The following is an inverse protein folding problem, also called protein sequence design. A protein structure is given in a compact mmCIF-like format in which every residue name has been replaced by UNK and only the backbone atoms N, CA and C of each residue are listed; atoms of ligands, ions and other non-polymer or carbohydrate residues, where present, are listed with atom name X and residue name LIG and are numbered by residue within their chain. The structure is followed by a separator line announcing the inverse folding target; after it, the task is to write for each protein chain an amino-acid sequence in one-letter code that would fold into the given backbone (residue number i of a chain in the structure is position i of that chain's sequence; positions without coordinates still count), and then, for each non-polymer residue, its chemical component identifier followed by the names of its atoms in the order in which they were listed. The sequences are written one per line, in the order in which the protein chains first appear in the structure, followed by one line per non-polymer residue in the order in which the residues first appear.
data_IF_893701273545
#
_entry.id   IF_893701273545
#
_cell.length_a   1.000
_cell.length_b   1.000
_cell.length_c   1.000
_cell.angle_alpha   90.00
_cell.angle_beta   90.00
_cell.angle_gamma   90.00
#
_symmetry.space_group_name_H-M   'P 1'
#
loop_
_entity.id
_entity.type
_entity.pdbx_description
1 polymer ?
#
# COMPACT_ATOMS: atom_id res chain seq x y z
N UNK A 1 -0.51 -11.73 16.50
CA UNK A 1 -1.82 -11.92 15.39
C UNK A 1 -2.71 -11.04 15.64
N UNK A 2 -2.72 -10.18 16.82
CA UNK A 2 -4.47 -9.12 17.22
C UNK A 2 -3.40 -8.03 16.75
N UNK A 3 -2.06 -7.43 16.37
CA UNK A 3 -2.40 -6.18 15.92
C UNK A 3 -2.21 -6.10 14.21
N UNK A 4 -1.40 -6.96 13.71
CA UNK A 4 -1.66 -7.06 12.59
C UNK A 4 -3.32 -7.11 11.55
N UNK A 5 -4.01 -8.39 12.41
CA UNK A 5 -5.23 -8.12 12.64
C UNK A 5 -6.20 -6.89 12.62
N UNK A 6 -6.20 -6.30 13.81
CA UNK A 6 -6.60 -4.97 13.94
C UNK A 6 -6.43 -3.78 12.71
N UNK A 7 -5.08 -4.07 12.60
CA UNK A 7 -4.73 -2.52 11.41
C UNK A 7 -5.60 -3.62 10.08
N UNK A 8 -5.67 -4.28 9.76
CA UNK A 8 -6.24 -4.83 8.55
C UNK A 8 -8.00 -4.50 8.96
N UNK A 9 -8.65 -4.82 9.99
CA UNK A 9 -9.97 -4.34 10.28
C UNK A 9 -10.13 -3.08 10.30
N UNK A 10 -9.47 -1.97 10.74
CA UNK A 10 -9.15 -0.74 11.12
C UNK A 10 -8.96 -0.20 9.38
N UNK A 11 -8.35 -0.50 8.64
CA UNK A 11 -7.95 -0.29 7.31
C UNK A 11 -9.66 -0.56 6.84
N UNK A 12 -9.73 -1.75 6.65
CA UNK A 12 -11.03 -1.41 5.91
C UNK A 12 -12.57 -0.89 6.64
N UNK A 13 -12.24 -0.42 7.56
CA UNK A 13 -13.25 0.15 8.01
C UNK A 13 -13.14 1.63 7.22
N UNK A 14 -12.16 2.25 7.39
CA UNK A 14 -11.39 3.09 6.93
C UNK A 14 -11.70 3.44 5.13
N UNK A 15 -11.75 2.48 4.92
CA UNK A 15 -11.72 2.58 3.63
C UNK A 15 -13.14 2.26 3.00
N UNK A 16 -14.00 1.46 3.83
CA UNK A 16 -15.57 1.61 3.49
C UNK A 16 -16.21 3.33 3.55
N UNK A 17 -15.52 3.77 4.68
CA UNK A 17 -15.74 5.46 4.79
C UNK A 17 -15.61 6.65 4.24
N UNK A 18 -14.13 6.26 3.65
CA UNK A 18 -13.76 6.75 2.41
C UNK A 18 -14.43 6.82 1.58
N UNK A 19 -14.98 5.48 0.87
CA UNK A 19 -15.69 5.23 -0.52
C UNK A 19 -17.00 5.73 -0.20
N UNK A 20 -17.31 5.79 0.71
CA UNK A 20 -18.83 6.40 0.87
C UNK A 20 -18.62 7.68 0.93
N UNK A 21 -17.65 8.77 1.36
CA UNK A 21 -17.52 9.87 1.38
C UNK A 21 -17.32 10.69 0.31
N UNK A 22 -16.01 9.76 -0.71
CA UNK A 22 -15.56 10.21 -1.99
C UNK A 22 -16.95 9.86 -2.79
N UNK A 23 -17.39 9.12 -2.54
CA UNK A 23 -18.90 8.24 -4.20
C UNK A 23 -18.41 7.59 -4.87
N UNK A 24 -16.71 6.91 -4.36
CA UNK A 24 -15.69 6.14 -5.30
C UNK A 24 -16.79 4.69 -5.35
N UNK A 25 -16.80 4.16 -6.60
CA UNK A 25 -17.37 3.05 -6.96
C UNK A 25 -15.86 2.08 -7.26
N UNK A 26 -15.69 1.55 -5.93
CA UNK A 26 -14.78 1.02 -5.71
C UNK A 26 -14.55 -0.64 -5.99
N UNK A 27 -15.84 -0.96 -6.36
CA UNK A 27 -16.48 -2.55 -6.78
C UNK A 27 -15.67 -2.50 -8.60
N UNK A 28 -15.40 -1.50 -9.29
CA UNK A 28 -15.22 -1.66 -10.53
C UNK A 28 -14.13 -2.80 -10.44
N UNK A 29 -14.06 -3.39 -11.45
CA UNK A 29 -12.82 -4.33 -11.76
C UNK A 29 -11.28 -3.92 -12.29
N UNK A 30 -11.47 -2.79 -12.35
CA UNK A 30 -10.35 -1.80 -12.78
C UNK A 30 -9.57 -1.38 -11.32
N UNK A 31 -10.77 -0.57 -11.12
CA UNK A 31 -9.96 0.46 -9.56
C UNK A 31 -10.29 -1.00 -8.56
N UNK A 32 -10.12 -2.08 -8.41
CA UNK A 32 -10.03 -3.03 -7.99
C UNK A 32 -8.29 -3.69 -7.79
N UNK A 33 -7.92 -3.55 -9.10
CA UNK A 33 -6.76 -3.83 -10.04
C UNK A 33 -5.70 -2.67 -8.94
N UNK A 34 -6.20 -1.51 -9.45
CA UNK A 34 -5.23 -0.37 -9.64
C UNK A 34 -5.15 -0.10 -8.28
N UNK A 35 -6.10 -0.21 -6.90
CA UNK A 35 -6.62 -0.24 -5.39
C UNK A 35 -5.45 -1.31 -4.90
N UNK A 36 -5.12 -2.66 -5.44
CA UNK A 36 -4.59 -3.94 -5.23
C UNK A 36 -3.03 -3.70 -4.94
N UNK A 37 -2.56 -2.92 -6.34
CA UNK A 37 -1.60 -2.23 -7.08
C UNK A 37 -0.74 -1.48 -6.03
N UNK A 38 -1.65 -0.52 -5.77
CA UNK A 38 -0.77 0.73 -4.55
C UNK A 38 -0.79 0.14 -3.25
N UNK A 39 -1.77 -0.97 -2.90
CA UNK A 39 -1.41 -1.14 -1.71
C UNK A 39 -0.47 -2.00 -1.16
N UNK A 40 -0.25 -3.17 -2.31
CA UNK A 40 1.45 -3.83 -2.33
C UNK A 40 2.35 -2.64 -2.50
N UNK A 41 2.47 -2.26 -3.45
CA UNK A 41 3.47 -0.85 -3.53
C UNK A 41 3.70 -0.43 -2.30
N UNK A 42 2.68 0.17 -1.78
CA UNK A 42 2.86 0.68 -0.27
C UNK A 42 3.38 -0.45 0.81
N UNK A 43 3.15 -1.76 0.88
CA UNK A 43 3.22 -3.08 1.50
C UNK A 43 5.07 -3.58 1.24
N UNK A 44 5.17 -3.46 0.02
CA UNK A 44 6.70 -3.96 -0.23
C UNK A 44 7.87 -2.66 -0.57
N UNK A 45 7.38 -1.78 -0.50
CA UNK A 45 8.06 -0.87 -1.11
C UNK A 45 8.50 0.02 0.60
N UNK A 46 7.58 0.79 0.86
CA UNK A 46 7.21 1.20 2.20
C UNK A 46 7.62 0.31 3.18
N UNK A 47 6.45 -0.42 3.41
CA UNK A 47 6.34 -1.17 4.69
C UNK A 47 7.86 -2.26 4.81
N UNK A 48 7.88 -3.05 3.88
CA UNK A 48 9.39 -3.73 3.94
C UNK A 48 10.76 -3.81 3.23
N UNK A 49 10.77 -3.20 2.42
CA UNK A 49 12.16 -2.73 1.87
C UNK A 49 12.62 -1.40 2.59
N UNK A 50 12.09 -0.75 3.08
CA UNK A 50 12.46 0.40 3.96
C UNK A 50 13.07 0.46 5.45
N UNK A 51 11.94 -0.32 6.23
CA UNK A 51 12.38 -0.90 7.30
C UNK A 51 13.26 -2.42 7.78
N UNK A 52 12.51 -3.43 6.93
CA UNK A 52 13.68 -4.33 6.74
C UNK A 52 15.12 -4.79 6.36
N UNK A 53 15.09 -4.18 5.24
CA UNK A 53 16.15 -4.55 4.59
C UNK A 53 17.06 -3.42 4.54
N UNK A 54 16.47 -2.12 4.83
CA UNK A 54 16.93 -0.67 4.85
C UNK A 54 17.98 -0.25 3.85
N UNK A 55 17.61 -0.99 2.59
CA UNK A 55 18.68 -1.14 1.47
C UNK A 55 18.01 0.00 0.64
N UNK A 56 17.19 0.51 0.92
CA UNK A 56 16.32 1.91 -0.02
C UNK A 56 16.09 2.63 1.25
N UNK A 57 16.91 3.92 0.53
CA UNK A 57 16.34 5.70 1.56
C UNK A 57 15.22 5.73 1.41
N UNK A 58 14.39 5.78 2.54
CA UNK A 58 13.26 6.44 2.66
C UNK A 58 12.95 7.74 1.78
N UNK A 59 13.56 8.48 0.95
CA UNK A 59 13.29 9.36 0.12
C UNK A 59 13.21 8.89 -1.40
N UNK A 60 14.33 7.83 -1.81
CA UNK A 60 13.98 7.20 -3.22
C UNK A 60 12.60 6.10 -3.05
N UNK A 61 12.10 5.95 -1.56
CA UNK A 61 11.16 5.03 -1.97
C UNK A 61 9.97 5.65 -1.88
N UNK A 62 9.87 7.48 -1.51
CA UNK A 62 8.60 8.20 -1.76
C UNK A 62 8.96 8.00 -3.55
N UNK A 63 9.88 8.34 -3.63
CA UNK A 63 10.03 8.78 -5.13
C UNK A 63 9.66 7.74 -6.39
N UNK A 64 9.85 6.62 -5.78
CA UNK A 64 9.04 5.53 -6.53
C UNK A 64 7.65 5.56 -6.42
N UNK A 65 7.04 5.84 -4.98
CA UNK A 65 5.52 5.98 -5.61
C UNK A 65 5.54 6.57 -5.79
N UNK A 66 5.59 8.26 -6.18
CA UNK A 66 5.53 9.54 -6.54
C UNK A 66 4.78 8.87 -7.79
N UNK A 67 6.63 8.37 -8.42
CA UNK A 67 6.41 7.77 -10.02
C UNK A 67 5.50 6.90 -10.62
N UNK A 68 4.89 6.38 -9.68
CA UNK A 68 4.39 4.52 -9.81
C UNK A 68 2.78 5.76 -10.18
N UNK A 69 2.21 6.51 -8.63
CA UNK A 69 1.00 6.97 -8.66
C UNK A 69 0.61 7.79 -9.84
N UNK A 70 2.02 8.75 -10.48
CA UNK A 70 1.57 9.28 -11.62
C UNK A 70 1.80 9.19 -12.89
N UNK A 71 2.21 8.31 -13.25
CA UNK A 71 2.29 7.15 -14.18
C UNK A 71 1.13 6.54 -14.13
N UNK A 72 0.29 5.99 -13.32
CA UNK A 72 -0.95 5.79 -13.27
C UNK A 72 -2.13 7.10 -13.62
N UNK A 73 -1.86 7.83 -13.34
CA UNK A 73 -2.56 8.79 -13.57
C UNK A 73 -2.64 9.69 -14.61
N UNK A 74 -1.47 9.61 -15.50
CA UNK A 74 -0.65 9.55 -16.99
C UNK A 74 -1.71 8.98 -17.90
N UNK A 75 -1.42 7.35 -17.37
CA UNK A 75 -2.48 6.35 -18.41
C UNK A 75 -4.04 6.46 -18.35
N UNK A 76 -4.28 7.34 -17.42
CA UNK A 76 -5.66 7.20 -17.51
C UNK A 76 -6.28 8.38 -18.02
N UNK A 77 -5.55 9.42 -17.96
CA UNK A 77 -5.64 10.78 -19.43
C UNK A 77 -5.49 10.55 -20.27
N UNK A 78 -4.66 9.90 -20.69
CA UNK A 78 -4.33 8.84 -22.04
C UNK A 78 -5.54 8.35 -22.44
N UNK A 79 -6.12 8.17 -21.63
CA UNK A 79 -7.40 7.18 -21.94
C UNK A 79 -8.81 8.07 -22.01
N UNK A 80 -8.63 9.51 -21.75
CA UNK A 80 -9.74 10.03 -21.45
C UNK A 80 -10.96 9.55 -20.32
N UNK A 81 -10.34 8.86 -19.96
CA UNK A 81 -10.59 8.51 -18.36
C UNK A 81 -10.70 9.96 -17.56
N UNK A 82 -11.53 10.78 -17.10
CA UNK A 82 -10.80 12.05 -16.70
C UNK A 82 -11.53 11.65 -15.12
N UNK A 83 -10.64 11.03 -14.23
CA UNK A 83 -11.01 10.24 -12.91
C UNK A 83 -9.84 11.42 -12.02
N UNK A 84 -8.76 12.67 -12.72
CA UNK A 84 -8.03 13.88 -11.93
C UNK A 84 -9.06 14.30 -10.80
N UNK A 85 -9.51 13.61 -9.95
CA UNK A 85 -10.08 14.59 -8.77
C UNK A 85 -9.50 14.23 -7.73
N UNK A 86 -9.29 15.24 -7.28
CA UNK A 86 -8.82 15.58 -5.60
C UNK A 86 -9.32 14.16 -4.49
N UNK A 87 -10.29 13.87 -4.79
CA UNK A 87 -10.71 12.68 -3.78
C UNK A 87 -10.15 11.35 -4.19
N UNK A 88 -9.89 11.23 -5.36
CA UNK A 88 -9.08 9.93 -6.06
C UNK A 88 -7.57 9.99 -5.69
N UNK A 89 -6.65 10.96 -5.74
CA UNK A 89 -5.39 11.57 -4.85
C UNK A 89 -5.50 11.08 -3.45
N UNK A 90 -6.16 11.38 -2.62
CA UNK A 90 -6.73 11.14 -1.28
C UNK A 90 -6.88 9.30 -1.17
N UNK A 91 -7.54 9.08 -2.08
CA UNK A 91 -7.83 7.43 -1.91
C UNK A 91 -6.71 6.24 -2.54
N UNK A 92 -6.30 7.36 -3.24
CA UNK A 92 -4.64 6.02 -3.20
C UNK A 92 -3.58 6.41 -2.51
N UNK A 93 -3.73 7.75 -2.00
CA UNK A 93 -2.77 7.48 -0.69
C UNK A 93 -2.97 7.11 0.33
N UNK A 94 -4.36 6.54 0.61
CA UNK A 94 -4.62 6.06 1.74
C UNK A 94 -4.20 4.56 1.49
N UNK A 95 -4.54 3.97 0.27
CA UNK A 95 -4.31 2.43 -0.08
C UNK A 95 -2.66 2.23 0.06
N UNK A 96 -1.77 3.32 -0.24
CA UNK A 96 -0.24 2.67 -0.53
C UNK A 96 0.18 3.21 1.51
N UNK A 97 0.05 4.06 2.18
CA UNK A 97 -0.11 4.29 3.59
C UNK A 97 -0.68 3.21 4.17
N UNK A 98 -1.89 2.39 3.98
CA UNK A 98 -2.59 1.19 4.83
C UNK A 98 -1.54 0.19 4.04
N UNK A 99 -1.47 -0.12 2.91
CA UNK A 99 -0.50 -0.77 2.74
C UNK A 99 1.31 -1.09 3.69
N UNK A 100 1.55 0.39 3.39
CA UNK A 100 2.91 0.33 4.21
C UNK A 100 2.84 -0.02 6.26
N UNK A 101 1.65 0.59 6.50
CA UNK A 101 1.66 0.05 7.49
C UNK A 101 1.39 -1.41 8.07
N UNK A 102 0.87 -2.06 7.23
CA UNK A 102 0.49 -3.82 7.29
C UNK A 102 1.82 -4.44 6.69
N UNK A 103 2.64 -3.84 6.13
CA UNK A 103 4.42 -4.33 5.11
C UNK A 103 5.20 -3.59 7.13
N UNK A 104 4.76 -2.74 7.46
CA UNK A 104 5.51 -2.57 8.80
C UNK A 104 5.59 -3.42 10.24
N UNK A 105 4.22 -3.80 10.01
CA UNK A 105 3.83 -4.89 11.82
C UNK A 105 4.38 -6.11 10.93
N UNK A 106 4.49 -6.73 9.53
CA UNK A 106 4.51 -7.81 9.14
C UNK A 106 6.04 -8.16 8.99
N UNK A 107 6.86 -6.99 9.17
CA UNK A 107 8.36 -7.07 9.03
C UNK A 107 8.82 -8.00 10.58
N UNK A 108 8.53 -7.18 11.87
CA UNK A 108 9.26 -7.96 13.03
C UNK A 108 8.95 -9.15 12.99
N UNK A 109 7.56 -10.28 12.03
CA UNK A 109 7.52 -11.65 12.11
C UNK A 109 8.70 -12.35 11.15
N UNK A 110 9.02 -11.45 9.99
CA UNK A 110 10.05 -12.36 8.96
C UNK A 110 11.16 -12.42 9.93
N UNK A 111 11.73 -11.51 10.82
CA UNK A 111 12.96 -11.37 11.52
C UNK A 111 12.75 -12.61 12.16
N UNK A 112 11.79 -12.57 12.77
CA UNK A 112 11.72 -13.49 13.79
C UNK A 112 11.88 -15.30 13.22
N UNK A 113 10.93 -15.21 12.52
CA UNK A 113 11.30 -16.38 11.66
C UNK A 113 12.48 -16.73 10.89
N UNK A 114 13.19 -16.21 10.37
CA UNK A 114 14.74 -16.43 9.56
C UNK A 114 15.83 -16.53 10.64
N UNK A 115 15.51 -15.95 11.98
CA UNK A 115 16.64 -16.47 13.16
C UNK A 115 16.51 -17.82 13.60
N UNK A 116 15.08 -18.56 13.62
CA UNK A 116 14.82 -19.34 14.27
C UNK A 116 15.22 -20.44 13.50
N UNK A 117 15.30 -20.26 12.03
CA UNK A 117 15.80 -20.94 10.82
C UNK A 117 17.19 -21.40 11.33
N UNK A 118 17.84 -20.21 11.26
CA UNK A 118 19.49 -20.50 11.33
C UNK A 118 20.05 -20.90 12.80
N UNK A 119 19.06 -21.01 13.73
CA UNK A 119 19.63 -21.51 15.19
C UNK A 119 19.05 -23.59 15.34
N UNK A 120 18.43 -23.71 14.00
CA UNK A 120 18.16 -25.68 13.56
C UNK A 120 19.21 -25.68 12.79
N UNK A 121 20.05 -25.19 12.22
CA UNK A 121 20.84 -25.31 11.25
C UNK A 121 22.89 -25.37 11.64
N UNK A 122 22.33 -25.36 13.25
CA UNK A 122 24.01 -25.14 13.77
C UNK A 122 24.03 -26.41 14.71
#
# INVERSE_FOLDING_TARGET
MKILAASIVIGLIMLFFLDAALKIENLNQEMLIHNTLRFFTGFFILGIRVWYKRSLKLGLALYIILALLLTDSIMDFLREINNFRLEMLFHDSFMVLWGAVIGYFYTPRIKKTSRCQSALKR
#
